data_IF_583280865992
#
_entry.id   IF_583280865992
#
_cell.length_a   1.000
_cell.length_b   1.000
_cell.length_c   1.000
_cell.angle_alpha   90.00
_cell.angle_beta   90.00
_cell.angle_gamma   90.00
#
_symmetry.space_group_name_H-M   'P 1'
#
loop_
_entity.id
_entity.type
_entity.pdbx_description
1 polymer ?
#
# COMPACT_ATOMS: atom_id res chain seq x y z
N UNK A 1 -23.69 28.93 27.98
CA UNK A 1 -23.26 29.06 26.97
C UNK A 1 -22.19 28.21 26.55
N UNK A 2 -22.26 27.14 26.54
CA UNK A 2 -21.24 25.83 26.29
C UNK A 2 -20.79 25.92 25.12
N UNK A 3 -19.28 26.34 24.69
CA UNK A 3 -18.90 26.22 23.45
C UNK A 3 -18.19 25.18 22.91
N UNK A 4 -19.01 24.48 22.41
CA UNK A 4 -18.12 22.91 22.00
C UNK A 4 -17.63 23.04 20.92
N UNK A 5 -16.27 22.61 20.39
CA UNK A 5 -15.20 22.92 19.67
C UNK A 5 -15.27 21.45 19.08
N UNK A 6 -15.70 21.47 16.97
CA UNK A 6 -15.48 20.91 16.25
C UNK A 6 -14.38 21.23 15.58
N UNK A 7 -13.22 20.08 15.31
CA UNK A 7 -12.04 20.47 14.18
C UNK A 7 -12.14 18.98 13.77
N UNK A 8 -12.69 18.68 11.99
CA UNK A 8 -12.35 18.12 11.23
C UNK A 8 -10.85 18.03 10.89
N UNK A 9 -10.42 16.44 10.70
CA UNK A 9 -9.09 15.89 10.25
C UNK A 9 -9.38 14.53 9.97
N UNK A 10 -9.44 14.59 8.85
CA UNK A 10 -9.64 13.40 7.83
C UNK A 10 -10.96 12.70 8.31
N UNK A 11 -11.12 11.67 8.22
CA UNK A 11 -12.43 10.46 9.04
C UNK A 11 -12.70 11.03 10.29
N UNK A 12 -11.77 11.73 11.00
CA UNK A 12 -12.18 12.20 12.43
C UNK A 12 -12.85 13.19 12.42
N UNK A 13 -13.84 13.11 13.45
CA UNK A 13 -14.49 14.66 14.34
C UNK A 13 -13.78 14.27 15.86
N UNK A 14 -12.82 15.25 15.76
CA UNK A 14 -12.56 15.59 17.70
C UNK A 14 -13.92 16.33 18.17
N UNK A 15 -14.57 16.03 18.88
CA UNK A 15 -15.38 16.92 19.94
C UNK A 15 -14.82 16.94 21.29
N UNK A 16 -14.38 18.19 21.83
CA UNK A 16 -14.05 18.17 23.13
C UNK A 16 -15.01 18.62 23.90
N UNK A 17 -15.28 18.29 24.61
CA UNK A 17 -16.15 18.79 25.91
C UNK A 17 -15.40 18.40 27.62
N UNK A 18 -15.23 19.40 28.68
CA UNK A 18 -14.70 19.25 29.59
C UNK A 18 -13.95 17.54 30.14
N UNK A 19 -12.66 17.36 30.03
CA UNK A 19 -11.43 16.55 30.13
C UNK A 19 -11.13 15.21 29.77
N UNK A 20 -12.33 15.02 28.43
CA UNK A 20 -11.39 14.00 27.51
C UNK A 20 -11.90 14.21 26.51
N UNK A 21 -11.22 13.47 25.27
CA UNK A 21 -11.08 13.47 23.72
C UNK A 21 -12.09 11.97 23.78
N UNK A 22 -13.59 12.50 23.12
CA UNK A 22 -14.45 11.15 22.86
C UNK A 22 -14.00 11.43 21.14
N UNK A 23 -13.06 10.29 20.84
CA UNK A 23 -12.79 9.72 18.99
C UNK A 23 -14.21 9.39 18.87
N UNK A 24 -15.24 9.99 18.37
CA UNK A 24 -16.27 9.23 17.74
C UNK A 24 -15.33 8.74 16.51
N UNK A 25 -15.79 7.43 15.90
CA UNK A 25 -15.49 6.74 14.67
C UNK A 25 -16.76 7.13 13.84
N UNK A 26 -16.99 8.02 13.47
CA UNK A 26 -18.52 8.75 12.65
C UNK A 26 -18.47 7.57 11.23
N UNK A 27 -18.49 6.94 10.77
CA UNK A 27 -18.70 5.92 9.59
C UNK A 27 -19.89 5.57 9.39
N UNK A 28 -21.27 7.12 8.92
CA UNK A 28 -22.10 6.59 7.89
C UNK A 28 -21.35 6.37 6.72
N UNK A 29 -20.90 4.56 6.71
CA UNK A 29 -20.18 4.21 5.46
C UNK A 29 -21.35 4.11 3.85
N UNK A 30 -21.70 4.43 3.69
CA UNK A 30 -22.62 4.73 2.27
C UNK A 30 -21.48 4.43 1.44
N UNK A 31 -21.67 3.10 0.21
CA UNK A 31 -20.58 3.09 -0.88
C UNK A 31 -21.14 3.62 -2.21
N UNK A 32 -20.59 3.75 -3.18
CA UNK A 32 -20.81 4.00 -4.49
C UNK A 32 -20.36 2.25 -4.79
N UNK A 33 -21.81 1.93 -5.74
CA UNK A 33 -21.82 0.67 -6.43
C UNK A 33 -21.72 0.94 -8.09
N UNK A 34 -20.80 0.04 -8.57
CA UNK A 34 -21.05 0.01 -10.17
C UNK A 34 -21.47 -1.30 -10.50
N UNK A 35 -22.14 -1.08 -10.93
CA UNK A 35 -23.16 -2.42 -12.04
C UNK A 35 -22.07 -2.37 -13.22
N UNK A 36 -21.86 -3.19 -13.97
CA UNK A 36 -21.60 -3.16 -15.36
C UNK A 36 -21.56 -4.04 -16.25
N UNK A 37 -21.60 -4.22 -17.33
CA UNK A 37 -21.50 -5.10 -18.58
C UNK A 37 -20.87 -4.79 -19.55
N UNK A 38 -19.97 -5.63 -19.95
CA UNK A 38 -18.95 -5.13 -21.25
C UNK A 38 -18.65 -6.48 -21.96
N UNK A 39 -18.62 -6.15 -23.63
CA UNK A 39 -18.51 -7.29 -24.33
C UNK A 39 -17.60 -8.54 -23.63
N UNK A 40 -17.94 -9.44 -24.72
CA UNK A 40 -16.95 -10.73 -24.10
C UNK A 40 -15.76 -10.47 -24.41
N UNK A 41 -15.60 -9.69 -26.45
CA UNK A 41 -14.16 -9.28 -27.07
C UNK A 41 -14.57 -8.26 -27.09
N UNK A 42 -12.98 -7.03 -27.25
CA UNK A 42 -12.06 -8.02 -27.02
C UNK A 42 -11.51 -8.28 -25.54
N UNK A 43 -11.06 -9.83 -25.16
CA UNK A 43 -10.32 -9.54 -23.54
C UNK A 43 -9.84 -8.39 -22.91
N UNK A 44 -8.68 -8.06 -23.91
CA UNK A 44 -7.73 -7.00 -23.38
C UNK A 44 -8.63 -5.70 -23.13
N UNK A 45 -9.16 -5.49 -23.57
CA UNK A 45 -10.45 -4.33 -22.84
C UNK A 45 -11.02 -4.25 -21.66
N UNK A 46 -11.59 -5.67 -21.39
CA UNK A 46 -12.01 -5.88 -19.82
C UNK A 46 -11.22 -6.04 -19.06
N UNK A 47 -10.14 -6.72 -19.48
CA UNK A 47 -8.81 -6.99 -17.90
C UNK A 47 -8.00 -5.77 -17.73
N UNK A 48 -8.30 -4.79 -18.76
CA UNK A 48 -7.61 -3.32 -18.02
C UNK A 48 -8.88 -2.32 -17.79
N UNK A 49 -10.18 -2.75 -17.71
CA UNK A 49 -11.02 -2.32 -16.90
C UNK A 49 -10.97 -2.65 -15.60
N UNK A 50 -11.03 -4.30 -14.96
CA UNK A 50 -10.89 -5.16 -13.99
C UNK A 50 -9.76 -4.55 -13.39
N UNK A 51 -8.52 -3.93 -14.02
CA UNK A 51 -7.32 -3.78 -13.45
C UNK A 51 -7.11 -2.23 -12.96
N UNK A 52 -8.01 -1.53 -13.57
CA UNK A 52 -8.35 -0.26 -13.12
C UNK A 52 -9.12 -0.13 -11.77
N UNK A 53 -10.61 -1.13 -11.85
CA UNK A 53 -10.95 -1.29 -10.75
C UNK A 53 -10.22 -1.79 -9.47
N UNK A 54 -9.68 -2.58 -9.49
CA UNK A 54 -8.72 -2.94 -8.51
C UNK A 54 -7.70 -1.99 -7.93
N UNK A 55 -7.04 -1.40 -8.76
CA UNK A 55 -6.42 -0.01 -8.28
C UNK A 55 -6.76 0.68 -7.65
N UNK A 56 -8.25 0.87 -8.14
CA UNK A 56 -8.77 1.78 -6.95
C UNK A 56 -9.10 1.29 -5.82
N UNK A 57 -8.66 0.40 -5.25
CA UNK A 57 -9.33 -0.51 -4.19
C UNK A 57 -10.50 -1.32 -4.22
N UNK A 58 -11.41 -1.27 -5.36
CA UNK A 58 -12.67 -1.71 -5.39
C UNK A 58 -12.84 -3.03 -5.54
N UNK A 59 -13.44 -3.41 -4.25
CA UNK A 59 -13.97 -5.01 -4.26
C UNK A 59 -15.27 -5.46 -4.89
N UNK A 60 -15.00 -6.41 -5.52
CA UNK A 60 -16.15 -7.01 -6.01
C UNK A 60 -17.24 -8.31 -5.55
N UNK A 61 -18.59 -7.64 -5.16
CA UNK A 61 -19.39 -8.42 -4.77
C UNK A 61 -19.57 -10.11 -5.41
N UNK A 62 -19.70 -9.60 -6.67
CA UNK A 62 -20.82 -10.56 -8.04
C UNK A 62 -19.77 -10.11 -9.84
N UNK A 63 -19.58 -11.08 -10.62
CA UNK A 63 -19.56 -10.91 -11.87
C UNK A 63 -19.88 -9.05 -12.30
N UNK A 64 -19.32 -8.02 -12.45
CA UNK A 64 -19.53 -7.12 -13.22
C UNK A 64 -20.73 -5.99 -11.95
N UNK A 65 -20.16 -6.27 -10.60
CA UNK A 65 -21.03 -5.55 -9.41
C UNK A 65 -19.69 -5.24 -8.13
N UNK A 66 -18.92 -4.29 -8.62
CA UNK A 66 -18.43 -4.12 -7.34
C UNK A 66 -18.44 -2.51 -6.65
N UNK A 67 -18.04 -2.80 -5.63
CA UNK A 67 -17.98 -1.29 -4.56
C UNK A 67 -17.03 -0.43 -4.24
N UNK A 68 -16.92 0.98 -3.96
CA UNK A 68 -15.93 1.65 -3.21
C UNK A 68 -16.50 2.21 -2.21
N UNK A 69 -15.87 2.68 -0.84
CA UNK A 69 -15.95 3.51 -0.11
C UNK A 69 -16.57 5.08 -0.64
N UNK A 70 -18.12 5.53 -0.10
CA UNK A 70 -18.60 7.11 -0.25
C UNK A 70 -17.28 8.07 -0.85
N UNK A 71 -16.84 8.80 -1.72
CA UNK A 71 -15.90 10.26 -1.43
C UNK A 71 -15.88 10.67 -2.82
N UNK A 72 -15.73 11.65 -3.15
CA UNK A 72 -15.89 13.15 -4.25
C UNK A 72 -14.75 11.94 -5.00
N UNK A 73 -13.38 11.61 -4.88
CA UNK A 73 -12.52 10.79 -5.17
C UNK A 73 -13.01 9.66 -6.10
N UNK A 74 -13.63 8.94 -5.68
CA UNK A 74 -14.09 7.84 -5.79
C UNK A 74 -15.19 7.82 -7.26
N UNK A 75 -16.25 9.02 -6.48
CA UNK A 75 -17.31 9.31 -7.80
C UNK A 75 -16.75 9.97 -8.81
N UNK A 76 -15.54 10.57 -8.89
CA UNK A 76 -15.06 11.14 -10.33
C UNK A 76 -14.66 10.14 -10.86
N UNK A 77 -13.82 9.20 -10.17
CA UNK A 77 -13.17 7.89 -11.03
C UNK A 77 -14.02 6.90 -11.62
N UNK A 78 -15.09 6.74 -10.65
CA UNK A 78 -16.50 5.35 -11.21
C UNK A 78 -16.93 6.30 -12.45
N UNK A 79 -17.03 7.96 -12.44
CA UNK A 79 -17.54 8.31 -13.48
C UNK A 79 -16.67 8.23 -14.67
N UNK A 80 -15.65 8.10 -14.43
CA UNK A 80 -14.79 8.59 -16.30
C UNK A 80 -15.00 6.62 -16.21
N UNK A 81 -14.80 5.74 -15.22
CA UNK A 81 -14.85 4.54 -16.26
C UNK A 81 -16.43 4.01 -16.69
N UNK A 82 -17.15 4.87 -15.94
CA UNK A 82 -18.43 4.73 -16.79
C UNK A 82 -18.59 5.12 -18.18
N UNK A 83 -17.95 6.14 -18.63
CA UNK A 83 -18.05 6.43 -19.60
C UNK A 83 -16.95 5.58 -20.71
N UNK A 84 -16.14 5.23 -20.46
CA UNK A 84 -14.99 3.91 -20.79
C UNK A 84 -15.66 3.13 -21.23
N UNK A 85 -16.88 2.56 -20.34
CA UNK A 85 -17.44 1.32 -20.34
C UNK A 85 -18.44 1.37 -21.69
N UNK A 86 -19.13 2.63 -21.56
CA UNK A 86 -20.03 3.34 -22.95
C UNK A 86 -19.45 2.95 -24.04
N UNK A 87 -17.74 3.50 -24.12
CA UNK A 87 -16.85 3.90 -25.75
C UNK A 87 -16.41 2.28 -25.84
N UNK A 88 -16.56 1.40 -24.72
CA UNK A 88 -16.83 -0.27 -25.13
C UNK A 88 -17.65 -0.89 -25.37
N UNK A 89 -18.95 -0.39 -25.95
CA UNK A 89 -19.90 -0.70 -26.28
C UNK A 89 -20.29 -1.48 -25.17
N UNK A 90 -20.31 -1.51 -23.65
CA UNK A 90 -20.78 -1.71 -23.11
C UNK A 90 -21.82 -1.00 -21.99
N UNK A 91 -22.65 -1.61 -21.23
CA UNK A 91 -23.89 -1.05 -20.17
C UNK A 91 -23.43 -0.69 -18.72
N UNK A 92 -23.80 0.67 -18.25
CA UNK A 92 -23.26 0.52 -16.68
C UNK A 92 -24.09 1.29 -16.05
N UNK A 93 -24.26 1.13 -14.85
CA UNK A 93 -25.38 2.19 -13.73
C UNK A 93 -23.78 2.06 -12.17
N UNK A 94 -24.20 3.42 -12.32
CA UNK A 94 -23.70 4.31 -10.92
C UNK A 94 -24.57 4.64 -9.73
N UNK A 95 -24.40 4.07 -8.50
CA UNK A 95 -25.62 3.78 -7.71
C UNK A 95 -24.98 4.52 -6.38
N UNK A 96 -25.40 5.33 -5.53
CA UNK A 96 -25.17 5.07 -3.50
C UNK A 96 -25.88 4.05 -3.58
N UNK A 97 -25.34 3.50 -2.24
CA UNK A 97 -25.88 2.18 -1.94
C UNK A 97 -25.46 2.21 -0.15
N UNK A 98 -26.36 1.71 0.97
CA UNK A 98 -26.14 1.62 1.87
C UNK A 98 -26.26 0.39 2.75
N UNK A 99 -25.43 -0.02 3.84
CA UNK A 99 -26.11 -0.91 4.57
C UNK A 99 -27.37 -1.00 4.95
N UNK A 100 -28.21 -2.32 4.85
CA UNK A 100 -29.44 -2.67 5.83
C UNK A 100 -29.57 -2.14 7.11
N UNK A 101 -28.55 -3.05 7.96
CA UNK A 101 -27.99 -2.76 9.16
C UNK A 101 -26.45 -3.12 9.44
N UNK A 102 -26.20 -2.92 10.15
CA UNK A 102 -24.84 -3.02 10.45
C UNK A 102 -23.99 -4.42 10.53
N UNK A 103 -24.65 -5.60 10.43
CA UNK A 103 -24.05 -6.82 9.89
C UNK A 103 -23.85 -6.53 8.48
N UNK A 104 -24.59 -6.01 7.91
CA UNK A 104 -24.23 -5.96 6.40
C UNK A 104 -23.10 -4.76 6.16
N UNK A 105 -23.20 -3.98 6.99
CA UNK A 105 -21.72 -2.79 7.27
C UNK A 105 -20.61 -3.82 7.49
N UNK A 106 -20.84 -4.41 8.09
CA UNK A 106 -19.77 -5.35 9.30
C UNK A 106 -19.06 -6.32 7.62
N UNK A 107 -20.04 -6.79 6.99
CA UNK A 107 -20.04 -8.29 6.11
C UNK A 107 -19.04 -6.87 4.72
N UNK A 108 -19.25 -6.36 4.80
CA UNK A 108 -18.93 -5.47 3.12
C UNK A 108 -17.57 -4.62 3.58
N UNK A 109 -17.33 -4.20 4.88
CA UNK A 109 -16.00 -3.72 5.39
C UNK A 109 -15.02 -4.92 5.39
N UNK A 110 -15.51 -6.42 6.16
CA UNK A 110 -14.73 -7.23 6.28
C UNK A 110 -14.35 -7.67 4.91
N UNK A 111 -15.16 -8.04 3.37
CA UNK A 111 -14.12 -7.84 2.22
C UNK A 111 -13.44 -7.08 1.98
N UNK A 112 -13.74 -6.02 2.49
CA UNK A 112 -12.47 -4.73 1.80
C UNK A 112 -10.99 -4.98 2.88
N UNK A 113 -11.24 -5.68 4.04
CA UNK A 113 -9.86 -5.85 4.71
C UNK A 113 -9.76 -7.46 4.40
N UNK A 114 -10.66 -8.14 3.45
CA UNK A 114 -10.01 -9.45 3.58
C UNK A 114 -9.02 -9.18 2.18
N UNK A 115 -9.94 -8.32 1.12
CA UNK A 115 -8.73 -8.07 0.01
C UNK A 115 -7.19 -7.51 0.36
N UNK A 116 -7.08 -6.42 1.45
CA UNK A 116 -5.89 -5.67 2.16
C UNK A 116 -5.24 -7.01 2.48
N UNK A 117 -5.48 -7.58 3.51
CA UNK A 117 -4.65 -8.40 4.45
C UNK A 117 -4.25 -9.55 3.11
N UNK A 118 -4.54 -9.89 2.46
CA UNK A 118 -4.10 -10.81 1.23
C UNK A 118 -3.09 -10.36 0.39
N UNK A 119 -3.55 -8.84 -0.10
CA UNK A 119 -1.98 -7.62 -0.27
C UNK A 119 -0.95 -7.98 0.44
N UNK A 120 -1.21 -7.38 2.04
CA UNK A 120 -0.33 -7.49 3.32
C UNK A 120 0.28 -8.60 3.34
N UNK A 121 -0.10 -10.09 2.95
CA UNK A 121 0.39 -11.12 3.07
C UNK A 121 1.15 -11.45 2.13
N UNK A 122 1.11 -11.30 0.81
CA UNK A 122 1.92 -11.01 -0.08
C UNK A 122 3.32 -10.55 0.35
N UNK A 123 3.15 -9.09 0.77
CA UNK A 123 4.25 -7.69 1.44
C UNK A 123 4.91 -8.40 2.35
N UNK A 124 4.30 -8.91 3.66
CA UNK A 124 5.44 -9.72 4.56
C UNK A 124 6.17 -10.92 3.62
N UNK A 125 5.64 -11.67 2.88
CA UNK A 125 6.38 -12.53 2.43
C UNK A 125 7.53 -12.17 1.19
N UNK A 126 7.77 -10.85 1.14
CA UNK A 126 8.54 -10.53 0.16
C UNK A 126 9.66 -9.28 1.44
N UNK A 127 8.63 -9.35 2.39
CA UNK A 127 9.66 -8.88 3.38
C UNK A 127 10.90 -9.80 4.09
N UNK A 128 10.03 -10.45 4.26
CA UNK A 128 11.04 -12.58 4.75
C UNK A 128 11.99 -12.46 3.71
N UNK A 129 11.48 -12.59 2.47
CA UNK A 129 13.04 -12.89 1.39
C UNK A 129 14.13 -11.47 1.61
N UNK A 130 13.66 -10.46 1.65
CA UNK A 130 14.33 -9.42 1.60
C UNK A 130 15.83 -9.77 2.75
N UNK A 131 15.14 -9.97 4.08
CA UNK A 131 15.49 -9.93 5.26
C UNK A 131 16.66 -11.26 4.91
N UNK A 132 16.04 -12.69 4.77
CA UNK A 132 16.56 -13.92 3.85
C UNK A 132 17.99 -13.45 2.61
N UNK A 133 17.82 -12.09 2.64
CA UNK A 133 19.18 -11.95 1.21
C UNK A 133 19.70 -11.42 2.13
N UNK A 134 19.51 -10.35 2.46
CA UNK A 134 20.40 -9.26 3.42
C UNK A 134 21.27 -10.31 4.56
N UNK A 135 20.78 -11.43 5.25
CA UNK A 135 21.19 -12.11 6.35
C UNK A 135 22.71 -13.46 5.40
N UNK A 136 22.08 -13.54 4.13
CA UNK A 136 23.23 -14.59 3.22
C UNK A 136 23.99 -13.77 2.99
N UNK A 137 24.04 -12.58 2.37
CA UNK A 137 25.48 -11.59 1.88
C UNK A 137 25.90 -11.61 3.59
N UNK A 138 25.79 -11.27 3.92
CA UNK A 138 26.00 -10.93 5.73
C UNK A 138 26.82 -12.26 5.93
N UNK A 139 26.38 -13.25 6.14
CA UNK A 139 26.81 -14.85 6.43
C UNK A 139 28.06 -14.96 5.18
N UNK A 140 27.95 -14.63 3.68
CA UNK A 140 28.55 -14.79 3.01
C UNK A 140 30.34 -13.57 3.11
N UNK A 141 29.78 -12.50 4.22
CA UNK A 141 30.73 -11.23 4.18
C UNK A 141 30.98 -10.58 2.82
N UNK A 142 30.37 -10.91 1.72
CA UNK A 142 29.93 -9.84 0.58
C UNK A 142 29.73 -8.69 0.88
N UNK A 143 30.66 -7.91 1.45
CA UNK A 143 30.32 -6.26 1.39
C UNK A 143 30.48 -5.73 0.29
N UNK A 144 30.02 -5.12 -0.17
CA UNK A 144 30.18 -4.39 -1.36
C UNK A 144 29.36 -3.50 -1.50
N UNK A 145 29.81 -2.30 -2.52
CA UNK A 145 28.93 -0.61 -2.81
C UNK A 145 27.92 -1.04 -3.35
N UNK A 146 28.05 -2.47 -4.20
CA UNK A 146 27.08 -2.95 -5.56
C UNK A 146 25.98 -3.61 -5.27
N UNK A 147 26.32 -4.67 -3.99
CA UNK A 147 24.68 -5.37 -3.35
C UNK A 147 24.53 -4.27 -2.12
N UNK A 148 24.92 -3.24 -1.92
CA UNK A 148 24.56 -2.45 -0.94
C UNK A 148 23.54 -1.30 -1.85
N UNK A 149 23.82 -1.24 -2.97
CA UNK A 149 22.77 0.09 -3.85
C UNK A 149 21.93 -1.24 -4.14
N UNK A 150 22.44 -2.55 -4.82
CA UNK A 150 20.79 -3.49 -4.97
C UNK A 150 19.59 -3.63 -3.95
N UNK A 151 20.27 -3.34 -2.82
CA UNK A 151 19.13 -4.07 -1.40
C UNK A 151 19.06 -2.52 -1.27
N UNK A 152 19.65 -1.47 -1.42
CA UNK A 152 18.33 0.22 -0.99
C UNK A 152 17.52 0.30 -2.28
N UNK A 153 17.86 -0.21 -3.67
CA UNK A 153 16.81 -0.08 -4.79
C UNK A 153 15.36 -0.51 -4.38
N UNK A 154 15.70 -2.02 -3.75
CA UNK A 154 14.80 -3.15 -3.48
C UNK A 154 14.22 -2.67 -2.07
N UNK A 155 14.23 -2.17 -1.41
CA UNK A 155 13.74 -1.86 -0.14
C UNK A 155 13.15 -0.52 -0.22
N UNK A 156 13.32 0.57 -1.24
CA UNK A 156 12.61 1.43 -1.59
C UNK A 156 11.95 1.22 -2.76
N UNK A 157 11.53 -0.36 -3.42
CA UNK A 157 10.13 -0.70 -3.60
C UNK A 157 9.45 -1.17 -2.98
N UNK A 158 9.47 -1.93 -1.76
CA UNK A 158 9.05 -2.61 -0.60
C UNK A 158 8.56 -1.57 -0.08
N UNK A 159 9.01 -0.08 -0.02
CA UNK A 159 8.52 1.28 0.63
C UNK A 159 7.44 1.58 0.37
N UNK A 160 7.44 1.95 -0.99
CA UNK A 160 6.30 2.13 -2.71
C UNK A 160 5.13 1.37 -2.46
N UNK A 161 5.76 0.15 -2.14
CA UNK A 161 4.78 -1.18 -2.40
C UNK A 161 3.50 -0.90 -0.99
N UNK A 162 4.04 -1.15 0.18
CA UNK A 162 3.60 -0.42 1.12
C UNK A 162 2.59 0.71 1.45
N UNK A 163 3.04 1.76 0.76
CA UNK A 163 2.40 3.10 0.33
C UNK A 163 0.91 2.45 0.08
N UNK A 164 1.21 2.07 -1.07
CA UNK A 164 0.08 1.58 -2.21
C UNK A 164 -0.66 1.22 -1.77
N UNK A 165 -0.43 -0.14 -1.03
CA UNK A 165 -1.10 -1.10 -0.21
C UNK A 165 -2.02 -0.05 0.72
N UNK A 166 -1.04 0.84 1.70
CA UNK A 166 -1.62 1.52 2.54
C UNK A 166 -2.80 2.56 2.25
N UNK A 167 -2.76 3.39 0.79
CA UNK A 167 -3.71 4.15 -0.01
C UNK A 167 -5.30 3.52 0.00
N UNK A 168 -5.36 1.81 -0.43
CA UNK A 168 -6.66 0.97 -0.43
C UNK A 168 -6.87 0.87 0.77
N UNK A 169 -6.33 0.62 1.46
CA UNK A 169 -6.73 0.42 3.21
C UNK A 169 -7.99 1.33 3.91
N UNK A 170 -8.96 1.42 3.52
CA UNK A 170 -10.21 2.28 3.96
C UNK A 170 -10.53 1.68 5.20
N UNK A 171 -10.22 0.70 5.34
CA UNK A 171 -11.22 0.18 7.14
C UNK A 171 -10.08 -0.37 8.17
N UNK A 172 -8.41 -0.33 8.10
CA UNK A 172 -7.70 -0.63 8.78
C UNK A 172 -7.37 -2.21 9.18
N UNK A 173 -7.41 -2.80 7.54
CA UNK A 173 -7.35 -4.30 7.51
C UNK A 173 -6.31 -4.65 8.90
N UNK A 174 -6.47 -5.95 9.21
CA UNK A 174 -5.23 -6.58 10.63
C UNK A 174 -3.76 -6.59 10.18
N UNK A 175 -3.61 -6.98 9.55
CA UNK A 175 -1.93 -6.87 9.11
C UNK A 175 -0.72 -5.77 9.00
N UNK A 176 -2.03 -4.65 8.64
CA UNK A 176 -1.49 -3.17 8.33
C UNK A 176 -0.59 -3.18 9.25
N UNK A 177 -0.27 -3.26 10.60
CA UNK A 177 0.43 -2.32 11.55
C UNK A 177 1.90 -3.76 11.47
N UNK A 178 1.56 -5.05 11.58
CA UNK A 178 2.67 -6.25 11.04
C UNK A 178 3.57 -5.85 10.04
N UNK A 179 2.92 -5.41 8.75
CA UNK A 179 3.41 -4.90 7.56
C UNK A 179 4.55 -4.04 8.07
N UNK A 180 4.16 -2.70 8.57
CA UNK A 180 4.77 -1.72 8.94
C UNK A 180 6.10 -2.02 9.87
N UNK A 181 5.92 -2.52 10.91
CA UNK A 181 7.18 -3.27 11.78
C UNK A 181 7.88 -4.20 11.06
N UNK A 182 7.59 -5.68 10.26
CA UNK A 182 8.54 -5.56 8.96
C UNK A 182 9.14 -4.51 8.19
N UNK A 183 8.87 -3.62 7.54
CA UNK A 183 8.99 -2.64 6.78
C UNK A 183 10.52 -2.16 7.50
N UNK A 184 10.31 -1.67 8.61
CA UNK A 184 11.36 -0.96 9.81
C UNK A 184 12.38 -2.08 9.75
N UNK A 185 12.09 -3.51 10.63
CA UNK A 185 13.57 -4.19 10.34
C UNK A 185 13.46 -4.22 9.09
N UNK A 186 13.20 -4.18 7.99
CA UNK A 186 14.37 -4.45 6.74
C UNK A 186 15.10 -2.93 7.09
N UNK A 187 14.71 -1.71 6.74
CA UNK A 187 15.47 -0.52 7.34
C UNK A 187 15.90 -0.83 8.39
N UNK A 188 16.26 -1.47 9.21
CA UNK A 188 17.41 -1.72 10.47
C UNK A 188 18.49 -2.51 9.68
N UNK A 189 18.04 -3.70 9.44
CA UNK A 189 19.12 -4.40 8.64
C UNK A 189 19.95 -4.27 7.88
N UNK A 190 18.70 -3.20 6.62
CA UNK A 190 20.22 -2.48 5.76
C UNK A 190 21.16 -1.40 6.63
N UNK A 191 20.81 -0.87 7.00
CA UNK A 191 21.62 0.16 8.10
C UNK A 191 22.46 -0.40 8.43
N UNK A 192 22.45 -1.75 9.50
CA UNK A 192 23.63 -2.85 9.70
C UNK A 192 24.47 -2.93 8.68
N UNK A 193 24.06 -3.47 7.72
CA UNK A 193 24.82 -3.71 6.32
C UNK A 193 25.45 -2.61 6.12
N UNK A 194 25.03 -1.53 5.33
CA UNK A 194 25.56 -0.32 5.16
C UNK A 194 26.56 -0.10 6.03
N UNK A 195 26.32 0.06 6.78
CA UNK A 195 27.96 0.27 8.23
C UNK A 195 29.16 -0.96 8.07
N UNK A 196 28.75 -2.18 7.86
CA UNK A 196 29.76 -3.09 7.54
C UNK A 196 30.14 -3.01 5.79
N UNK A 197 29.73 -2.60 5.26
CA UNK A 197 30.52 -1.83 3.38
C UNK A 197 31.41 -1.24 4.01
N UNK A 198 30.82 -0.07 4.60
CA UNK A 198 31.79 1.26 5.24
C UNK A 198 33.08 0.50 6.16
N UNK A 199 32.67 -0.24 6.77
CA UNK A 199 33.63 -0.54 7.37
C UNK A 199 34.81 -1.33 6.76
N UNK A 200 34.36 -2.48 6.07
CA UNK A 200 35.14 -2.94 5.12
C UNK A 200 35.96 -2.52 4.03
N UNK A 201 35.22 -1.90 3.22
CA UNK A 201 35.42 -0.85 2.20
C UNK A 201 37.07 0.24 3.19
N UNK A 202 36.72 1.16 4.27
CA UNK A 202 38.08 1.77 4.83
C UNK A 202 38.89 0.62 5.36
N UNK A 203 38.80 -1.03 5.45
CA UNK A 203 39.82 -2.08 5.56
C UNK A 203 40.74 -2.41 4.44
N UNK A 204 39.62 -1.93 3.14
CA UNK A 204 40.84 -2.09 1.82
C UNK A 204 41.47 -1.14 1.49
N UNK A 205 41.02 0.02 1.51
CA UNK A 205 41.83 1.21 1.30
C UNK A 205 43.02 1.67 2.52
N UNK A 206 43.13 1.28 3.54
CA UNK A 206 44.71 0.84 4.35
C UNK A 206 45.02 0.30 4.13
N UNK A 207 44.68 -1.21 3.51
CA UNK A 207 45.29 -2.16 2.92
C UNK A 207 46.40 -1.90 1.15
N UNK A 208 45.42 -1.01 0.74
CA UNK A 208 46.25 -0.68 -0.74
C UNK A 208 48.21 -0.44 -0.47
N UNK A 209 49.06 -1.25 -0.99
CA UNK A 209 49.85 -0.68 -1.11
C UNK A 209 50.34 0.58 -1.83
N UNK A 210 51.11 1.46 -1.33
CA UNK A 210 51.53 2.57 -1.90
C UNK A 210 52.35 2.61 -3.27
N UNK A 211 52.25 3.17 -4.76
CA UNK A 211 53.38 3.34 -5.79
C UNK A 211 54.35 3.32 -5.27
N UNK A 212 55.21 2.48 -5.47
CA UNK A 212 56.16 2.79 -5.69
C UNK A 212 56.57 4.23 -6.02
N UNK A 213 57.75 5.31 -5.40
CA UNK A 213 58.55 6.12 -5.17
C UNK A 213 59.07 5.98 -6.67
N UNK A 214 58.92 7.02 -7.49
CA UNK A 214 59.99 7.33 -8.76
C UNK A 214 60.84 8.00 -7.94
N UNK A 215 62.21 7.47 -8.25
CA UNK A 215 63.47 7.42 -7.76
C UNK A 215 63.86 8.26 -9.18
N UNK A 216 63.41 9.67 -9.05
CA UNK A 216 63.93 10.98 -9.82
C UNK A 216 65.87 10.73 -10.12
N UNK A 217 66.36 10.40 -11.76
CA UNK A 217 67.27 10.47 -11.64
C UNK A 217 68.35 11.67 -11.62
#
# INVERSE_FOLDING_TARGET
>A
MTSCYSKQLGQFVIMGCNGGYMIFVMNESDWLLLIYKVPAEPSKKRLALWRKLKGLGAVYLQNGVCLLPKSDHHRRQFKIIQNEIGEMGGESFLLESSGFDRRQQELIAGRFNEERNAEYREFLGRCADYLAEIERETAARNFTYAELQENDEDLKKLKSWLEKIGRLDFYGAELAAEAARQLLLCEERLEEFSQAVFAAEHERLKSRPFPPSEENP
#
